data_IF_106426936439
#
_entry.id   IF_106426936439
#
_cell.length_a   1.000
_cell.length_b   1.000
_cell.length_c   1.000
_cell.angle_alpha   90.00
_cell.angle_beta   90.00
_cell.angle_gamma   90.00
#
_symmetry.space_group_name_H-M   'P 1'
#
loop_
_entity.id
_entity.type
_entity.pdbx_description
1 polymer ?
#
# COMPACT_ATOMS: atom_id res chain seq x y z
N UNK A 1 -10.59 26.33 -1.37
CA UNK A 1 -9.61 26.08 -0.42
C UNK A 1 -8.95 24.66 -0.78
N UNK A 2 -7.41 24.55 -1.74
CA UNK A 2 -7.00 23.64 -1.65
C UNK A 2 -6.18 23.19 -0.44
N UNK A 3 -7.14 22.12 0.12
CA UNK A 3 -6.56 21.35 1.32
C UNK A 3 -4.97 21.10 1.38
N UNK A 4 -4.30 22.21 2.24
CA UNK A 4 -2.56 21.73 2.23
C UNK A 4 -2.14 21.00 2.56
N UNK A 5 -2.81 19.97 3.44
CA UNK A 5 -2.73 18.50 3.66
C UNK A 5 -1.81 17.48 2.59
N UNK A 6 -3.16 17.50 1.63
CA UNK A 6 -3.08 16.75 0.70
C UNK A 6 -2.23 17.35 -0.56
N UNK A 7 -2.10 18.70 -0.98
CA UNK A 7 -1.24 19.02 -1.77
C UNK A 7 -0.03 19.42 -1.31
N UNK A 8 0.99 18.95 0.26
CA UNK A 8 1.99 18.61 0.85
C UNK A 8 2.20 17.04 0.45
N UNK A 9 1.14 16.42 0.84
CA UNK A 9 1.56 14.71 0.45
C UNK A 9 1.40 14.64 -1.45
N UNK A 10 0.93 15.24 -2.16
CA UNK A 10 0.99 15.09 -3.24
C UNK A 10 2.67 15.79 -3.81
N UNK A 11 2.97 17.31 -3.38
CA UNK A 11 4.19 17.52 -3.83
C UNK A 11 5.52 16.65 -3.38
N UNK A 12 5.31 16.51 -2.31
CA UNK A 12 6.27 15.19 -1.74
C UNK A 12 6.66 13.94 -2.40
N UNK A 13 5.36 13.32 -3.10
CA UNK A 13 4.90 11.81 -3.93
C UNK A 13 5.77 12.59 -4.90
N UNK A 14 6.17 13.54 -5.81
CA UNK A 14 6.04 13.90 -7.09
C UNK A 14 7.71 13.93 -7.13
N UNK A 15 7.99 14.64 -5.95
CA UNK A 15 9.70 15.50 -5.99
C UNK A 15 10.73 14.29 -5.16
N UNK A 16 10.25 13.31 -4.26
CA UNK A 16 10.82 12.21 -4.12
C UNK A 16 11.44 10.76 -5.38
N UNK A 17 13.16 11.36 -5.47
CA UNK A 17 13.43 10.27 -6.33
C UNK A 17 14.35 9.03 -5.43
N UNK A 18 14.40 8.03 -6.40
CA UNK A 18 15.55 6.88 -5.70
C UNK A 18 16.98 7.55 -5.14
N UNK A 19 17.21 8.22 -5.84
CA UNK A 19 18.35 8.99 -5.23
C UNK A 19 18.68 9.50 -3.97
N UNK A 20 17.52 9.83 -3.49
CA UNK A 20 17.17 10.32 -2.23
C UNK A 20 16.85 9.67 -1.42
N UNK A 21 16.71 7.97 -1.57
CA UNK A 21 16.63 6.98 -0.46
C UNK A 21 17.53 6.79 0.06
N UNK A 22 18.30 6.73 1.02
CA UNK A 22 19.24 6.46 1.98
C UNK A 22 19.53 4.63 2.20
N UNK A 23 20.57 3.48 2.01
CA UNK A 23 20.96 3.06 1.00
C UNK A 23 20.69 1.73 2.24
N UNK A 24 19.88 2.07 3.72
CA UNK A 24 19.49 1.04 4.57
C UNK A 24 18.09 0.38 4.63
N UNK A 25 17.58 1.85 3.64
CA UNK A 25 16.21 2.26 3.42
C UNK A 25 16.23 0.99 2.61
N UNK A 26 16.28 1.54 1.36
CA UNK A 26 16.90 0.30 0.06
C UNK A 26 16.91 -0.88 0.27
N UNK A 27 17.53 -1.63 0.74
CA UNK A 27 17.86 -2.83 1.59
C UNK A 27 17.04 -3.63 2.00
N UNK A 28 16.19 -2.58 2.90
CA UNK A 28 14.93 -2.98 3.88
C UNK A 28 13.96 -3.37 3.15
N UNK A 29 13.12 -2.18 2.11
CA UNK A 29 12.39 -2.22 1.23
C UNK A 29 12.30 -3.63 0.05
N UNK A 30 14.04 -4.14 -0.36
CA UNK A 30 14.14 -5.43 -0.92
C UNK A 30 13.91 -6.74 0.13
N UNK A 31 14.14 -6.51 1.24
CA UNK A 31 13.59 -7.62 2.41
C UNK A 31 12.45 -8.20 2.65
N UNK A 32 11.78 -6.67 2.35
CA UNK A 32 10.59 -6.58 2.84
C UNK A 32 9.77 -7.11 1.74
N UNK A 33 10.01 -6.67 0.74
CA UNK A 33 9.45 -7.26 -0.85
C UNK A 33 9.61 -8.81 -0.53
N UNK A 34 10.94 -9.27 -0.82
CA UNK A 34 11.17 -10.95 -0.75
C UNK A 34 10.06 -11.41 0.54
N UNK A 35 10.37 -11.12 1.52
CA UNK A 35 9.60 -11.60 2.92
C UNK A 35 7.96 -11.62 1.75
N UNK A 36 7.19 -10.34 1.93
CA UNK A 36 5.68 -10.61 1.24
C UNK A 36 5.21 -11.32 0.20
N UNK A 37 6.73 -11.82 -0.69
CA UNK A 37 6.28 -12.76 -1.62
C UNK A 37 6.25 -14.13 -0.60
N UNK A 38 7.22 -14.42 -0.24
CA UNK A 38 7.03 -16.12 0.45
C UNK A 38 6.17 -15.98 1.17
N UNK A 39 5.32 -15.01 2.18
CA UNK A 39 4.29 -14.77 2.70
C UNK A 39 3.18 -15.28 1.74
N UNK A 40 3.02 -14.60 0.26
CA UNK A 40 2.17 -14.66 -0.37
C UNK A 40 2.19 -16.63 -1.02
N UNK A 41 2.94 -17.05 -1.05
CA UNK A 41 3.33 -18.60 -1.84
C UNK A 41 2.77 -19.34 -0.59
N UNK A 42 2.99 -19.09 0.57
CA UNK A 42 2.21 -19.62 1.48
C UNK A 42 1.02 -19.53 1.82
N UNK A 43 0.95 -18.23 1.67
CA UNK A 43 -0.51 -17.77 1.76
C UNK A 43 -1.58 -18.71 0.72
N UNK A 44 -1.16 -18.71 -0.47
CA UNK A 44 -1.99 -19.71 -1.15
C UNK A 44 -2.45 -20.74 -1.23
N UNK A 45 -1.84 -21.68 -0.47
CA UNK A 45 -2.09 -22.95 0.51
C UNK A 45 -3.09 -22.77 1.27
N UNK A 46 -3.99 -21.43 1.61
CA UNK A 46 -4.87 -21.40 2.71
C UNK A 46 -6.06 -21.39 2.00
N UNK A 47 -7.38 -21.65 2.69
CA UNK A 47 -8.57 -21.52 1.67
C UNK A 47 -8.53 -19.66 1.54
N UNK A 48 -7.99 -19.20 2.61
CA UNK A 48 -8.35 -17.38 1.86
C UNK A 48 -7.56 -17.28 1.03
N UNK A 49 -6.09 -17.52 0.45
CA UNK A 49 -5.61 -16.99 -0.58
C UNK A 49 -6.02 -17.73 -1.57
N UNK A 50 -6.47 -18.98 -1.77
CA UNK A 50 -7.34 -19.48 -2.41
C UNK A 50 -8.65 -19.06 -3.66
N UNK A 51 -9.47 -18.29 -2.34
CA UNK A 51 -10.69 -17.87 -2.70
C UNK A 51 -10.60 -16.39 -3.47
N UNK A 52 -9.51 -15.95 -2.56
CA UNK A 52 -9.32 -14.90 -3.14
C UNK A 52 -9.05 -14.48 -4.72
N UNK A 53 -7.95 -15.43 -5.00
CA UNK A 53 -7.75 -15.87 -6.13
C UNK A 53 -8.28 -16.07 -7.39
N UNK A 54 -9.19 -17.21 -6.74
CA UNK A 54 -10.64 -17.41 -7.82
C UNK A 54 -11.04 -16.85 -8.12
N UNK A 55 -11.63 -15.93 -7.01
CA UNK A 55 -12.36 -14.26 -7.29
C UNK A 55 -11.92 -13.46 -8.07
N UNK A 56 -10.76 -13.49 -8.27
CA UNK A 56 -9.93 -12.36 -9.17
C UNK A 56 -9.62 -12.74 -10.56
N UNK A 57 -9.45 -14.31 -11.03
CA UNK A 57 -9.87 -14.99 -11.93
C UNK A 57 -11.45 -15.05 -12.40
N UNK A 58 -12.10 -15.60 -11.61
CA UNK A 58 -13.18 -15.23 -12.23
C UNK A 58 -13.88 -13.89 -12.43
N UNK A 59 -13.61 -12.53 -12.14
CA UNK A 59 -13.67 -11.03 -12.11
C UNK A 59 -13.25 -11.11 -13.73
N UNK A 60 -11.45 -11.71 -13.53
CA UNK A 60 -11.23 -11.43 -14.83
C UNK A 60 -10.23 -10.45 -15.51
N UNK A 61 -10.93 -9.31 -16.59
CA UNK A 61 -9.91 -8.31 -17.19
C UNK A 61 -8.77 -8.74 -17.94
N UNK A 62 -7.91 -7.49 -18.33
CA UNK A 62 -6.69 -7.79 -19.06
C UNK A 62 -5.73 -8.32 -18.30
N UNK A 63 -4.93 -8.99 -18.88
CA UNK A 63 -3.61 -9.92 -18.30
C UNK A 63 -2.34 -9.29 -17.42
N UNK A 64 -2.82 -8.40 -16.72
CA UNK A 64 -1.58 -7.27 -16.61
C UNK A 64 -0.78 -7.85 -15.26
N UNK A 65 -1.26 -8.21 -14.45
CA UNK A 65 -0.31 -8.64 -13.39
C UNK A 65 -0.25 -9.95 -12.96
N UNK A 66 0.32 -10.78 -12.61
CA UNK A 66 0.68 -12.35 -11.99
C UNK A 66 -0.09 -12.28 -10.54
N UNK A 67 -0.63 -13.30 -10.28
CA UNK A 67 -1.32 -13.90 -9.05
C UNK A 67 -0.77 -14.78 -8.53
N UNK A 68 0.27 -14.89 -6.95
CA UNK A 68 1.28 -15.56 -6.84
C UNK A 68 1.52 -16.39 -6.28
N UNK A 69 1.82 -18.04 -6.81
CA UNK A 69 1.62 -19.12 -6.60
C UNK A 69 0.57 -19.92 -7.54
N UNK A 70 0.33 -18.92 -8.63
CA UNK A 70 -0.22 -19.49 -9.73
C UNK A 70 -0.21 -18.97 -10.99
N UNK A 71 -0.11 -20.09 -12.10
CA UNK A 71 -0.32 -19.33 -13.49
C UNK A 71 -1.31 -18.57 -14.14
N UNK A 72 -1.75 -17.65 -12.84
CA UNK A 72 -2.75 -16.94 -13.71
C UNK A 72 -1.90 -15.40 -13.61
N UNK A 73 -2.71 -14.16 -14.98
CA UNK A 73 -2.37 -13.23 -15.03
C UNK A 73 -3.96 -12.66 -15.54
N UNK A 74 -4.15 -11.49 -13.98
CA UNK A 74 -5.56 -10.67 -14.17
C UNK A 74 -5.61 -9.45 -14.05
N UNK A 75 -6.51 -8.28 -13.97
CA UNK A 75 -5.99 -6.99 -13.76
C UNK A 75 -5.29 -6.86 -12.85
N UNK A 76 -4.54 -5.27 -12.75
CA UNK A 76 -3.79 -5.09 -12.09
C UNK A 76 -4.36 -5.15 -10.28
N UNK A 77 -5.61 -4.73 -10.31
CA UNK A 77 -6.56 -4.54 -9.07
C UNK A 77 -6.87 -5.71 -8.73
N UNK A 78 -7.10 -6.63 -9.15
CA UNK A 78 -7.44 -8.38 -8.81
C UNK A 78 -6.36 -8.86 -8.33
N UNK A 79 -5.04 -9.05 -9.25
CA UNK A 79 -3.67 -9.49 -8.30
C UNK A 79 -3.48 -8.62 -7.14
N UNK A 80 -3.82 -7.35 -7.49
CA UNK A 80 -3.36 -6.96 -6.14
C UNK A 80 -4.14 -7.20 -4.66
N UNK A 81 -5.25 -7.31 -5.43
CA UNK A 81 -6.24 -8.06 -3.87
C UNK A 81 -5.69 -9.47 -4.06
N UNK A 82 -5.84 -10.19 -4.95
CA UNK A 82 -5.76 -11.90 -4.52
C UNK A 82 -4.11 -12.11 -3.51
N UNK A 83 -2.64 -11.05 -4.13
CA UNK A 83 -2.08 -11.32 -3.45
C UNK A 83 -1.70 -10.95 -2.13
N UNK A 84 -2.63 -9.34 -1.64
CA UNK A 84 -3.09 -8.97 -0.41
C UNK A 84 -3.59 -9.75 0.25
N UNK A 85 -4.38 -10.83 0.35
CA UNK A 85 -5.19 -11.66 0.67
C UNK A 85 -4.44 -12.70 1.19
N UNK A 86 -3.70 -13.27 0.09
CA UNK A 86 -2.78 -14.42 0.24
C UNK A 86 -1.35 -13.78 1.61
N UNK A 87 -0.57 -12.72 1.20
CA UNK A 87 0.16 -12.04 2.21
C UNK A 87 -0.29 -12.17 3.44
N UNK A 88 -1.53 -11.73 3.76
CA UNK A 88 -1.82 -11.77 5.10
C UNK A 88 -2.55 -13.19 5.61
N UNK A 89 -2.76 -13.84 4.99
CA UNK A 89 -3.57 -15.01 5.09
C UNK A 89 -3.28 -15.77 6.23
N UNK A 90 -2.37 -15.44 7.01
CA UNK A 90 -1.40 -16.40 8.22
C UNK A 90 -1.12 -15.88 9.23
N UNK A 91 -1.25 -14.13 8.84
CA UNK A 91 -0.94 -12.93 9.93
C UNK A 91 0.67 -12.95 10.47
N UNK A 92 1.28 -13.54 9.41
CA UNK A 92 2.49 -13.99 9.26
C UNK A 92 3.15 -12.87 8.20
N UNK A 93 2.57 -11.65 8.09
CA UNK A 93 3.71 -10.77 7.06
C UNK A 93 4.27 -9.60 7.95
N UNK A 94 4.59 -8.82 7.10
CA UNK A 94 5.83 -7.78 8.69
C UNK A 94 4.70 -6.82 8.73
N UNK A 95 4.83 -6.56 10.19
CA UNK A 95 4.44 -5.61 10.81
C UNK A 95 5.14 -4.11 10.43
N UNK A 96 4.13 -2.80 11.11
CA UNK A 96 4.56 -1.74 10.92
C UNK A 96 4.92 -0.95 12.50
N UNK A 97 5.71 -0.11 12.92
CA UNK A 97 5.70 0.19 14.02
C UNK A 97 4.09 0.61 15.17
N UNK A 98 3.50 0.49 13.89
CA UNK A 98 2.28 0.81 14.81
C UNK A 98 0.99 -0.30 14.99
N UNK A 99 1.97 -2.00 14.79
CA UNK A 99 0.84 -3.15 14.79
C UNK A 99 -0.20 -2.77 13.79
N UNK A 100 0.35 -2.02 11.98
CA UNK A 100 -0.80 -2.65 11.09
C UNK A 100 0.23 -3.35 10.24
N UNK A 101 -0.65 -3.88 9.29
CA UNK A 101 -0.17 -5.00 8.23
C UNK A 101 0.01 -3.98 7.00
N UNK A 102 0.33 -2.59 6.92
CA UNK A 102 1.08 -2.10 5.82
C UNK A 102 1.76 -2.46 4.74
N UNK A 103 2.18 -4.14 5.09
CA UNK A 103 3.01 -4.43 3.72
C UNK A 103 2.20 -5.46 3.05
N UNK A 104 0.85 -5.96 3.81
CA UNK A 104 0.58 -6.74 2.76
C UNK A 104 -0.58 -5.77 1.95
N UNK A 105 -0.61 -4.17 2.12
CA UNK A 105 -1.44 -3.41 1.35
C UNK A 105 -0.52 -2.77 0.18
N UNK A 106 0.44 -2.14 0.84
CA UNK A 106 1.03 -1.37 0.04
C UNK A 106 2.26 -2.37 -1.08
N UNK A 107 2.72 -3.38 -0.51
CA UNK A 107 3.69 -4.30 -1.54
C UNK A 107 2.81 -4.52 -2.86
N UNK A 108 1.68 -5.20 -2.49
CA UNK A 108 1.10 -6.10 -3.36
C UNK A 108 0.52 -5.54 -4.67
N UNK A 109 -0.02 -4.07 -4.16
CA UNK A 109 -0.50 -3.07 -4.76
C UNK A 109 0.55 -2.25 -6.11
N UNK A 110 1.69 -2.42 -5.12
CA UNK A 110 2.91 -1.55 -5.67
C UNK A 110 3.79 -2.93 -7.07
N UNK A 111 3.60 -4.28 -6.60
CA UNK A 111 4.27 -5.16 -7.50
C UNK A 111 3.12 -5.45 -8.73
N UNK A 112 1.74 -5.04 -8.38
CA UNK A 112 0.81 -5.54 -9.37
C UNK A 112 1.13 -4.17 -10.19
N UNK A 113 1.05 -3.00 -10.01
CA UNK A 113 1.36 -1.83 -10.72
C UNK A 113 2.67 -1.51 -11.12
N UNK A 114 3.37 -2.22 -11.39
CA UNK A 114 4.74 -2.06 -11.77
C UNK A 114 4.59 -3.19 -12.76
N UNK A 115 4.42 -4.52 -12.39
CA UNK A 115 4.00 -5.22 -13.67
C UNK A 115 3.42 -4.96 -14.69
N UNK A 116 2.15 -4.48 -14.42
CA UNK A 116 1.09 -3.82 -15.55
C UNK A 116 1.36 -2.60 -16.84
N UNK A 117 2.81 -1.80 -15.67
CA UNK A 117 3.07 -0.74 -16.22
C UNK A 117 4.61 -0.87 -16.79
N UNK A 118 5.17 -2.38 -16.52
CA UNK A 118 6.77 -2.41 -16.89
C UNK A 118 7.82 -1.44 -16.35
N UNK A 119 7.10 -1.12 -15.48
CA UNK A 119 8.29 0.09 -14.35
C UNK A 119 8.96 -0.20 -13.66
N UNK A 120 10.30 -0.06 -13.50
CA UNK A 120 12.05 -0.45 -12.92
C UNK A 120 11.93 -0.47 -11.77
N UNK A 121 12.17 -1.55 -10.82
CA UNK A 121 13.17 -1.83 -9.70
C UNK A 121 13.04 -0.77 -8.97
N UNK A 122 13.93 0.39 -9.69
CA UNK A 122 14.11 1.94 -8.70
C UNK A 122 12.70 2.58 -8.87
N UNK A 123 12.12 2.90 -9.66
CA UNK A 123 10.58 2.91 -9.47
C UNK A 123 9.64 2.51 -8.67
N UNK A 124 9.79 1.19 -8.72
CA UNK A 124 9.10 0.58 -7.60
C UNK A 124 9.60 0.36 -6.22
N UNK A 125 10.70 0.67 -5.69
CA UNK A 125 11.28 1.03 -4.59
C UNK A 125 11.30 2.07 -3.95
N UNK A 126 11.33 2.97 -5.36
CA UNK A 126 10.97 4.75 -4.45
C UNK A 126 9.72 4.78 -4.25
N UNK A 127 8.23 4.01 -4.97
CA UNK A 127 6.97 4.14 -4.34
C UNK A 127 6.39 3.27 -3.54
N UNK A 128 7.16 2.05 -3.06
CA UNK A 128 7.03 1.51 -1.59
C UNK A 128 7.32 2.67 -0.66
N UNK A 129 8.96 2.81 -0.68
CA UNK A 129 9.33 3.76 0.21
C UNK A 129 8.31 5.00 0.54
N UNK A 130 7.98 5.51 -0.31
CA UNK A 130 6.96 6.50 -0.48
C UNK A 130 5.57 6.35 0.47
N UNK A 131 5.13 5.04 0.51
CA UNK A 131 4.20 4.23 0.69
C UNK A 131 4.32 3.95 2.55
N UNK A 132 5.50 3.66 2.72
CA UNK A 132 5.99 3.85 4.17
C UNK A 132 6.10 4.75 4.73
N UNK A 133 6.40 5.51 4.11
CA UNK A 133 7.01 6.90 4.96
C UNK A 133 5.60 7.70 5.34
N UNK A 134 5.05 8.05 4.59
CA UNK A 134 3.53 8.44 3.93
C UNK A 134 2.46 8.10 5.35
N UNK A 135 2.25 6.34 5.47
CA UNK A 135 1.61 6.05 5.84
C UNK A 135 1.88 5.96 7.67
N UNK A 136 3.30 5.99 8.25
CA UNK A 136 4.02 6.20 8.83
C UNK A 136 3.59 7.67 9.62
N UNK A 137 3.66 8.30 8.87
CA UNK A 137 3.53 10.31 9.44
C UNK A 137 1.63 10.21 9.13
N UNK A 138 1.48 9.95 8.29
CA UNK A 138 -0.07 9.94 8.86
C UNK A 138 -0.90 9.47 10.27
N UNK A 139 -0.40 8.18 10.38
CA UNK A 139 -0.58 7.16 11.61
C UNK A 139 -0.09 8.23 13.07
N UNK A 140 1.11 8.37 13.00
CA UNK A 140 1.66 9.58 13.92
C UNK A 140 0.73 11.00 14.24
N UNK A 141 0.46 11.43 12.73
CA UNK A 141 -0.42 12.54 12.84
C UNK A 141 -1.38 12.49 13.66
N UNK A 142 -2.11 11.89 13.44
CA UNK A 142 -3.68 10.94 13.82
C UNK A 142 -3.54 10.72 15.63
N UNK A 143 -2.56 9.79 15.81
CA UNK A 143 -1.92 9.42 17.11
C UNK A 143 -1.64 11.32 17.90
N UNK A 144 -1.44 12.03 17.54
CA UNK A 144 -1.19 13.40 18.41
C UNK A 144 -2.28 14.06 18.35
N UNK A 145 -3.67 13.78 17.68
CA UNK A 145 -4.72 14.44 17.44
C UNK A 145 -5.81 13.73 18.52
N UNK A 146 -5.22 12.61 19.05
CA UNK A 146 -6.22 11.83 20.23
C UNK A 146 -5.65 12.04 21.34
N UNK A 147 -4.30 12.71 21.83
CA UNK A 147 -4.21 13.60 22.71
C UNK A 147 -3.88 14.37 23.22
N UNK A 148 -4.57 15.47 22.07
CA UNK A 148 -5.45 16.26 22.32
C UNK A 148 -7.02 16.55 22.59
N UNK A 149 -7.67 15.53 22.94
CA UNK A 149 -9.28 15.75 23.18
C UNK A 149 -9.52 15.83 24.50
N UNK A 150 -8.05 15.85 25.60
CA UNK A 150 -8.24 16.04 26.94
C UNK A 150 -9.29 15.29 27.35
N UNK A 151 -9.55 13.84 27.05
CA UNK A 151 -10.36 13.26 27.67
C UNK A 151 -9.70 12.18 28.42
N UNK A 152 -8.59 11.89 28.56
CA UNK A 152 -7.67 10.99 28.97
C UNK A 152 -7.65 10.29 28.74
N UNK A 153 -8.72 9.45 28.40
CA UNK A 153 -8.96 8.16 27.68
C UNK A 153 -8.69 7.68 26.20
N UNK A 154 -7.65 6.91 26.27
CA UNK A 154 -7.59 5.76 24.55
C UNK A 154 -7.84 5.43 24.35
N UNK A 155 -9.01 6.00 23.69
CA UNK A 155 -9.99 5.50 22.64
C UNK A 155 -9.53 5.34 20.99
N UNK A 156 -8.93 3.93 21.27
CA UNK A 156 -8.19 3.35 19.88
C UNK A 156 -9.39 3.77 18.54
N UNK A 157 -9.38 3.94 17.50
CA UNK A 157 -10.21 3.74 16.68
C UNK A 157 -9.44 2.50 16.00
N UNK A 158 -10.26 1.44 15.83
CA UNK A 158 -10.15 0.42 15.23
C UNK A 158 -9.35 0.36 13.62
N UNK A 159 -9.57 1.35 12.91
CA UNK A 159 -9.60 1.56 11.28
C UNK A 159 -8.37 3.01 10.95
N UNK A 160 -8.16 3.56 11.89
CA UNK A 160 -7.01 5.06 11.59
C UNK A 160 -6.24 3.88 10.76
N UNK A 161 -5.23 3.56 11.25
CA UNK A 161 -4.33 2.46 10.98
C UNK A 161 -4.69 2.20 9.39
N UNK A 162 -5.70 1.53 9.02
CA UNK A 162 -6.10 1.43 7.51
C UNK A 162 -6.48 2.49 6.11
N UNK A 163 -7.08 3.23 7.12
CA UNK A 163 -6.96 4.65 6.76
C UNK A 163 -5.96 5.34 6.13
N UNK A 164 -5.17 5.32 7.10
CA UNK A 164 -3.68 5.37 7.11
C UNK A 164 -2.81 5.50 5.80
N UNK A 165 -2.92 4.08 5.36
CA UNK A 165 -2.30 3.23 4.34
C UNK A 165 -3.09 3.47 3.57
N UNK A 166 -4.36 3.61 3.37
CA UNK A 166 -5.21 3.59 2.09
C UNK A 166 -4.82 4.96 1.40
N UNK A 167 -4.50 5.59 2.14
CA UNK A 167 -4.04 7.26 1.57
C UNK A 167 -2.45 7.09 0.91
N UNK A 168 -1.77 6.37 1.83
CA UNK A 168 -0.67 6.23 1.91
C UNK A 168 -0.10 5.33 -0.10
N UNK A 169 -1.14 4.38 0.16
CA UNK A 169 -0.70 3.55 -1.02
C UNK A 169 -1.33 4.39 -2.22
N UNK A 170 -2.57 5.19 -2.39
CA UNK A 170 -3.00 5.74 -3.27
C UNK A 170 -1.98 7.14 -3.86
N UNK A 171 -1.30 7.47 -3.23
CA UNK A 171 0.01 8.48 -3.27
C UNK A 171 0.98 7.42 -3.95
N UNK A 172 1.44 6.85 -3.36
CA UNK A 172 2.31 5.33 -3.99
C UNK A 172 2.17 5.10 -5.82
N UNK A 173 0.74 4.56 -5.63
CA UNK A 173 0.21 4.45 -6.74
C UNK A 173 0.82 5.06 -8.05
N UNK A 174 0.28 6.50 -7.27
CA UNK A 174 0.05 8.12 -8.33
C UNK A 174 1.33 8.13 -8.51
N UNK A 175 2.50 8.10 -8.14
CA UNK A 175 3.98 7.68 -8.07
C UNK A 175 4.56 7.16 -8.80
N UNK A 176 4.08 5.78 -8.80
CA UNK A 176 4.33 4.98 -9.78
C UNK A 176 4.25 5.18 -11.25
N UNK A 177 2.75 5.77 -11.25
CA UNK A 177 2.18 5.93 -12.44
C UNK A 177 2.29 7.28 -13.02
N UNK A 178 3.21 7.57 -12.23
CA UNK A 178 4.05 8.91 -13.16
C UNK A 178 3.17 10.33 -12.98
N UNK A 179 1.90 10.47 -12.19
CA UNK A 179 0.82 11.48 -12.31
C UNK A 179 1.33 12.46 -11.47
N UNK A 180 1.46 13.96 -12.04
CA UNK A 180 1.36 15.22 -11.41
C UNK A 180 0.62 15.43 -10.23
N UNK A 181 0.96 16.61 -9.34
CA UNK A 181 0.64 16.99 -7.80
C UNK A 181 -1.01 16.83 -8.08
N UNK A 182 -1.59 17.45 -8.71
CA UNK A 182 -3.18 17.47 -9.39
C UNK A 182 -3.77 15.69 -8.81
N UNK A 183 -3.50 15.51 -9.96
CA UNK A 183 -3.64 14.09 -10.19
C UNK A 183 -4.10 12.58 -9.10
N UNK A 184 -2.25 12.81 -7.94
CA UNK A 184 -2.09 12.28 -6.98
C UNK A 184 -3.02 13.01 -5.97
N UNK A 185 -2.91 14.32 -5.49
CA UNK A 185 -4.10 15.06 -4.96
C UNK A 185 -5.40 14.13 -4.91
N UNK A 186 -6.08 14.47 -6.00
CA UNK A 186 -7.52 13.54 -6.39
C UNK A 186 -7.36 12.27 -6.39
N UNK A 187 -6.02 11.64 -6.28
CA UNK A 187 -6.12 9.96 -5.87
C UNK A 187 -6.37 9.51 -4.41
N UNK A 188 -5.72 10.67 -3.61
CA UNK A 188 -5.77 10.99 -2.02
C UNK A 188 -6.86 10.95 -1.76
N UNK A 189 -7.39 12.03 -2.52
CA UNK A 189 -8.60 12.54 -1.52
C UNK A 189 -9.72 11.57 -2.42
N UNK A 190 -9.66 11.06 -3.43
CA UNK A 190 -10.65 9.85 -3.97
C UNK A 190 -10.50 8.67 -2.62
N UNK A 191 -9.30 8.10 -2.25
CA UNK A 191 -9.26 7.24 -1.01
C UNK A 191 -9.76 7.53 0.08
N UNK A 192 -9.88 8.73 0.64
CA UNK A 192 -10.10 9.12 1.78
C UNK A 192 -11.64 8.99 1.91
N UNK A 193 -12.18 9.57 0.75
CA UNK A 193 -13.74 9.16 0.64
C UNK A 193 -14.17 8.04 0.83
N UNK A 194 -13.36 6.75 0.15
CA UNK A 194 -13.64 5.31 0.36
C UNK A 194 -13.25 4.75 1.84
N UNK A 195 -12.84 5.56 2.38
CA UNK A 195 -12.04 4.69 3.76
C UNK A 195 -13.46 4.82 4.57
N UNK A 196 -13.41 3.75 5.17
CA UNK A 196 -14.77 3.85 5.99
C UNK A 196 -14.67 5.04 7.22
N UNK A 197 -15.47 5.65 7.58
CA UNK A 197 -15.88 6.89 8.68
C UNK A 197 -15.83 6.19 9.89
N UNK A 198 -14.96 6.31 10.95
CA UNK A 198 -14.17 5.68 12.30
C UNK A 198 -15.93 5.72 12.76
#
# INVERSE_FOLDING_TARGET
>A
MTDKATAKIAGFATQIKYSDLPANVITEIKRVILDSIGCAFIGQTTDRGRIASEVSIKQGGAAQASIYGTDAKVSATGAAFANGEAMNALDYDALSAAAVHDVAIIIPAMLALAESTNASGKDLITAIALGFELSARLKAAGAKIRLSDGSGELKWPSVLGYAAVTLAAAASAGKLLRLNDGKIANAVAIAGGICPPN
#
